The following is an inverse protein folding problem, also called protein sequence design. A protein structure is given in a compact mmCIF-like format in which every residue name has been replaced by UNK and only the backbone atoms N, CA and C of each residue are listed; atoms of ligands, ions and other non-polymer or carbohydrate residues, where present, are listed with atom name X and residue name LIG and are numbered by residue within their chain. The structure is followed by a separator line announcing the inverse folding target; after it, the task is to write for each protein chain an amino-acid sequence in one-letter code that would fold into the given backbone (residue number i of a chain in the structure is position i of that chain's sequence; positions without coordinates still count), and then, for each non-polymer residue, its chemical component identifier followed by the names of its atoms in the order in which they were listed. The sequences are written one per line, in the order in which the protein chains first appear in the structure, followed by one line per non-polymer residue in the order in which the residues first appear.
data_IF_801786916831
#
_entry.id   IF_801786916831
#
_cell.length_a   1.000
_cell.length_b   1.000
_cell.length_c   1.000
_cell.angle_alpha   90.00
_cell.angle_beta   90.00
_cell.angle_gamma   90.00
#
_symmetry.space_group_name_H-M   'P 1'
#
loop_
_entity.id
_entity.type
_entity.pdbx_description
1 polymer ?
#
# COMPACT_ATOMS: atom_id res chain seq x y z
N UNK A 1 -37.47 -3.49 -37.00
CA UNK A 1 -37.04 -2.83 -36.11
C UNK A 1 -36.01 -4.28 -34.90
N UNK A 2 -36.95 -5.77 -34.91
CA UNK A 2 -36.45 -6.74 -34.53
C UNK A 2 -35.47 -6.94 -35.19
N UNK A 3 -34.92 -7.29 -36.15
CA UNK A 3 -33.90 -7.71 -36.75
C UNK A 3 -32.68 -7.11 -36.30
N UNK A 4 -32.78 -5.59 -36.48
CA UNK A 4 -31.31 -4.82 -35.88
C UNK A 4 -31.54 -4.95 -34.54
N UNK A 5 -32.51 -5.07 -33.75
CA UNK A 5 -32.32 -5.28 -32.46
C UNK A 5 -31.75 -6.92 -31.93
N UNK A 6 -32.18 -7.83 -32.51
CA UNK A 6 -31.24 -9.40 -32.56
C UNK A 6 -29.76 -8.96 -32.82
N UNK A 7 -29.97 -8.39 -34.12
CA UNK A 7 -27.41 -7.76 -34.25
C UNK A 7 -27.02 -7.41 -32.78
N UNK A 8 -27.60 -6.38 -32.60
CA UNK A 8 -27.48 -5.55 -31.11
C UNK A 8 -26.94 -6.55 -30.12
N UNK A 9 -28.25 -7.64 -30.18
CA UNK A 9 -27.89 -8.24 -28.73
C UNK A 9 -26.97 -9.40 -28.49
N UNK A 10 -26.42 -10.02 -30.26
CA UNK A 10 -25.89 -10.68 -31.01
C UNK A 10 -24.30 -10.39 -30.62
N UNK A 11 -24.41 -8.91 -31.15
CA UNK A 11 -23.08 -8.33 -31.15
C UNK A 11 -22.36 -8.34 -29.32
N UNK A 12 -23.19 -7.60 -28.76
CA UNK A 12 -23.26 -7.38 -27.15
C UNK A 12 -22.41 -8.69 -26.46
N UNK A 13 -23.34 -9.94 -26.90
CA UNK A 13 -22.95 -11.37 -26.63
C UNK A 13 -21.47 -11.87 -27.10
N UNK A 14 -21.59 -11.65 -28.19
CA UNK A 14 -19.94 -12.31 -28.78
C UNK A 14 -18.57 -11.10 -28.29
N UNK A 15 -19.07 -10.00 -27.63
CA UNK A 15 -18.30 -9.17 -27.26
C UNK A 15 -18.43 -9.52 -25.34
N UNK A 16 -19.01 -10.00 -24.99
CA UNK A 16 -19.19 -10.40 -23.89
C UNK A 16 -18.07 -11.97 -23.47
N UNK A 17 -18.48 -12.95 -24.43
CA UNK A 17 -17.81 -13.96 -24.27
C UNK A 17 -15.94 -13.70 -24.65
N UNK A 18 -16.02 -13.25 -26.30
CA UNK A 18 -14.67 -12.38 -26.40
C UNK A 18 -13.66 -11.92 -25.15
N UNK A 19 -14.76 -10.83 -24.70
CA UNK A 19 -13.95 -10.42 -23.37
C UNK A 19 -13.50 -10.68 -22.11
N UNK A 20 -14.08 -12.37 -21.59
CA UNK A 20 -14.53 -13.35 -21.10
C UNK A 20 -13.24 -13.90 -21.40
N UNK A 21 -13.53 -14.82 -22.68
CA UNK A 21 -12.42 -15.26 -23.18
C UNK A 21 -10.47 -14.75 -22.69
N UNK A 22 -10.87 -13.43 -23.47
CA UNK A 22 -9.41 -12.59 -23.35
C UNK A 22 -9.33 -12.44 -21.69
N UNK A 23 -10.04 -12.19 -20.97
CA UNK A 23 -10.22 -11.73 -19.43
C UNK A 23 -9.17 -13.22 -18.46
N UNK A 24 -9.39 -14.91 -19.04
CA UNK A 24 -9.41 -15.75 -18.57
C UNK A 24 -7.45 -16.09 -19.63
N UNK A 25 -7.18 -16.32 -20.53
CA UNK A 25 -6.41 -16.32 -21.62
C UNK A 25 -5.48 -15.18 -20.90
N UNK A 26 -5.64 -14.24 -21.09
CA UNK A 26 -4.73 -13.01 -20.70
C UNK A 26 -4.53 -12.19 -19.29
N UNK A 27 -5.13 -13.47 -18.39
CA UNK A 27 -5.88 -13.22 -17.27
C UNK A 27 -4.34 -12.54 -16.17
N UNK A 28 -5.26 -11.51 -15.66
CA UNK A 28 -4.15 -10.70 -14.58
C UNK A 28 -2.66 -10.42 -15.13
N UNK A 29 -2.38 -9.37 -16.18
CA UNK A 29 -1.21 -9.17 -16.43
C UNK A 29 -0.16 -9.43 -15.98
N UNK A 30 0.75 -10.24 -16.40
CA UNK A 30 1.95 -10.68 -15.63
C UNK A 30 2.02 -11.18 -14.14
N UNK A 31 1.94 -12.62 -14.23
CA UNK A 31 1.93 -13.15 -12.68
C UNK A 31 3.48 -13.06 -12.07
N UNK A 32 3.29 -11.75 -11.31
CA UNK A 32 4.50 -11.74 -10.55
C UNK A 32 5.09 -12.76 -10.20
N UNK A 33 6.13 -12.78 -9.84
CA UNK A 33 6.38 -14.43 -9.41
C UNK A 33 6.02 -14.58 -7.98
N UNK A 34 5.57 -15.44 -7.31
CA UNK A 34 5.00 -15.55 -6.17
C UNK A 34 6.16 -15.49 -4.94
N UNK A 35 5.63 -14.43 -4.56
CA UNK A 35 6.09 -13.66 -3.12
C UNK A 35 6.90 -15.64 -2.80
N UNK A 36 8.09 -15.02 -2.68
CA UNK A 36 8.48 -16.66 -1.49
C UNK A 36 8.03 -16.44 0.16
N UNK A 37 7.41 -17.65 0.27
CA UNK A 37 6.94 -18.26 1.49
C UNK A 37 7.51 -17.61 2.65
N UNK A 38 7.26 -16.68 3.29
CA UNK A 38 7.13 -16.07 4.55
C UNK A 38 7.91 -14.26 4.15
N UNK A 39 7.91 -14.04 2.97
CA UNK A 39 8.22 -12.57 2.19
C UNK A 39 6.62 -11.63 2.82
N UNK A 40 7.27 -11.17 3.41
CA UNK A 40 5.99 -9.97 3.53
C UNK A 40 6.04 -9.04 2.79
N UNK A 41 4.88 -8.01 1.90
CA UNK A 41 5.15 -7.20 1.20
C UNK A 41 5.15 -5.89 2.59
N UNK A 42 5.58 -5.91 3.49
CA UNK A 42 5.46 -4.53 4.51
C UNK A 42 7.02 -4.95 4.42
N UNK A 43 7.22 -3.25 3.43
CA UNK A 43 8.32 -2.69 3.80
C UNK A 43 8.40 -1.67 4.58
N UNK A 44 9.73 -1.29 5.36
CA UNK A 44 9.98 -0.60 6.02
C UNK A 44 11.81 0.23 6.09
N UNK A 45 11.98 1.38 5.80
CA UNK A 45 13.55 1.49 6.48
C UNK A 45 14.12 0.92 7.35
N UNK A 46 15.61 0.38 6.90
CA UNK A 46 15.78 -0.12 7.98
C UNK A 46 16.45 0.99 9.40
N UNK A 47 16.44 2.15 9.24
CA UNK A 47 17.16 3.24 9.56
C UNK A 47 15.91 4.62 9.22
N UNK A 48 15.50 5.58 10.21
CA UNK A 48 15.14 6.79 10.11
C UNK A 48 13.67 6.79 9.25
N UNK A 49 12.94 5.87 10.09
CA UNK A 49 11.68 5.44 9.46
C UNK A 49 10.92 6.94 10.16
N UNK A 50 10.12 7.35 9.09
CA UNK A 50 9.12 8.89 9.50
C UNK A 50 7.97 8.11 9.31
N UNK A 51 7.01 9.13 9.90
CA UNK A 51 5.54 9.32 9.37
C UNK A 51 5.18 9.06 7.78
N UNK A 52 5.63 9.57 7.09
CA UNK A 52 5.28 9.13 5.92
C UNK A 52 5.97 8.08 5.58
N UNK A 53 6.84 7.36 6.13
CA UNK A 53 6.95 5.81 5.32
C UNK A 53 5.99 5.03 6.23
N UNK A 54 5.28 5.28 7.31
CA UNK A 54 4.59 4.39 7.82
C UNK A 54 3.37 4.49 7.01
N UNK A 55 2.79 6.02 6.58
CA UNK A 55 1.84 5.82 6.02
C UNK A 55 1.77 5.12 4.68
N UNK A 56 3.38 4.67 4.03
CA UNK A 56 3.30 3.82 2.91
C UNK A 56 3.25 2.53 2.75
N UNK A 57 3.39 2.07 4.42
CA UNK A 57 3.55 0.68 4.76
C UNK A 57 2.21 -0.35 4.17
N UNK A 58 2.50 -1.50 3.62
CA UNK A 58 1.63 -2.69 3.66
C UNK A 58 1.33 -3.63 3.98
N UNK A 59 0.30 -4.45 4.57
CA UNK A 59 0.11 -5.61 5.32
C UNK A 59 -0.50 -6.65 4.24
N UNK A 60 -0.06 -7.59 4.32
CA UNK A 60 -0.41 -8.72 3.79
C UNK A 60 -2.04 -9.39 4.56
N UNK A 61 -3.15 -9.57 3.76
CA UNK A 61 -4.33 -9.64 4.29
C UNK A 61 -3.97 -11.30 4.79
N UNK A 62 -4.71 -11.85 5.80
CA UNK A 62 -4.51 -12.96 6.47
C UNK A 62 -6.34 -13.38 6.74
N UNK A 63 -6.69 -14.74 6.70
CA UNK A 63 -8.16 -15.39 7.10
C UNK A 63 -8.42 -14.67 8.81
N UNK A 64 -7.05 -14.64 9.42
CA UNK A 64 -7.93 -14.15 10.89
C UNK A 64 -6.64 -12.64 11.06
N UNK A 65 -6.87 -11.44 10.90
CA UNK A 65 -6.32 -10.34 11.46
C UNK A 65 -6.48 -8.96 12.29
N UNK A 66 -5.87 -8.39 11.98
CA UNK A 66 -7.03 -7.01 13.16
C UNK A 66 -7.60 -6.47 12.12
N UNK A 67 -8.19 -5.43 12.70
CA UNK A 67 -9.10 -4.79 11.74
C UNK A 67 -8.01 -3.38 11.07
N UNK A 68 -8.32 -3.51 9.77
CA UNK A 68 -7.51 -2.47 9.13
C UNK A 68 -7.82 -0.87 9.71
N UNK A 69 -9.00 -0.48 10.22
CA UNK A 69 -9.37 1.08 11.08
C UNK A 69 -8.37 1.29 12.24
N UNK A 70 -8.25 0.25 12.86
CA UNK A 70 -7.90 0.21 14.13
C UNK A 70 -6.23 0.11 13.80
N UNK A 71 -5.74 -0.59 12.90
CA UNK A 71 -3.95 -0.42 12.94
C UNK A 71 -4.13 0.78 11.77
N UNK A 72 -4.90 1.08 10.87
CA UNK A 72 -4.50 2.58 10.64
C UNK A 72 -4.56 3.89 11.57
N UNK A 73 -5.52 3.92 12.34
CA UNK A 73 -5.63 4.87 13.79
C UNK A 73 -4.41 4.55 14.29
N UNK A 74 -3.71 3.54 14.95
CA UNK A 74 -2.68 2.96 15.75
C UNK A 74 -1.39 4.13 14.61
N UNK A 75 -1.18 3.49 13.77
CA UNK A 75 -0.03 3.91 12.85
C UNK A 75 -0.04 5.55 12.59
N UNK A 76 -0.97 6.02 11.86
CA UNK A 76 -1.36 7.25 11.92
C UNK A 76 -1.17 7.98 13.46
N UNK A 77 -1.54 7.35 14.72
CA UNK A 77 -1.17 8.48 15.97
C UNK A 77 0.42 8.10 16.13
N UNK A 78 0.78 7.21 16.30
CA UNK A 78 2.17 6.84 16.32
C UNK A 78 3.18 7.29 15.30
N UNK A 79 2.61 7.56 14.00
CA UNK A 79 3.71 8.58 12.63
C UNK A 79 3.67 9.97 13.20
N UNK A 80 2.73 10.83 14.03
CA UNK A 80 2.70 11.99 14.80
C UNK A 80 3.62 11.81 15.94
N UNK A 81 3.30 10.84 16.70
CA UNK A 81 4.18 11.32 18.46
C UNK A 81 6.04 10.55 17.64
N UNK A 82 6.30 9.98 16.44
CA UNK A 82 7.62 9.54 15.66
C UNK A 82 8.29 11.05 15.24
N UNK A 83 7.63 12.08 14.77
CA UNK A 83 7.91 13.33 14.11
C UNK A 83 8.03 14.15 15.21
N UNK A 84 7.68 13.89 15.96
CA UNK A 84 7.60 14.75 17.70
C UNK A 84 8.79 14.93 18.28
N UNK A 85 8.96 13.66 18.47
CA UNK A 85 9.78 12.87 19.29
C UNK A 85 11.40 13.34 18.40
N UNK A 86 11.54 13.02 17.10
CA UNK A 86 12.52 13.17 16.14
C UNK A 86 12.72 15.17 16.07
N UNK A 87 11.78 15.63 16.44
CA UNK A 87 11.66 16.90 16.26
C UNK A 87 12.60 17.46 17.75
N UNK A 88 12.23 17.04 18.76
CA UNK A 88 12.81 16.54 20.31
C UNK A 88 14.38 16.89 20.41
N UNK A 89 14.71 15.28 19.54
CA UNK A 89 16.14 14.97 19.86
C UNK A 89 17.13 15.75 18.65
N UNK A 90 15.98 16.12 17.16
CA UNK A 90 17.02 17.42 16.48
C UNK A 90 17.39 18.59 17.68
N UNK A 91 16.20 19.27 18.47
CA UNK A 91 16.78 20.06 19.11
C UNK A 91 17.33 19.82 20.36
N UNK A 92 17.39 19.17 21.07
CA UNK A 92 18.60 18.72 22.12
C UNK A 92 19.86 18.28 21.78
N UNK A 93 20.08 17.68 20.17
CA UNK A 93 21.68 17.37 19.57
C UNK A 93 22.48 19.05 19.25
N UNK A 94 21.24 19.94 18.75
CA UNK A 94 21.62 21.26 18.80
C UNK A 94 22.13 21.98 19.83
N UNK A 95 21.37 21.86 20.51
CA UNK A 95 21.55 22.40 22.16
C UNK A 95 23.12 22.04 22.82
N UNK A 96 23.01 20.83 22.53
CA UNK A 96 24.86 20.36 23.16
C UNK A 96 25.54 20.60 22.18
N UNK A 97 25.98 20.74 20.85
CA UNK A 97 26.75 21.65 19.88
C UNK A 97 26.91 22.86 20.24
N UNK A 98 26.20 23.73 20.65
CA UNK A 98 26.06 25.40 21.04
C UNK A 98 26.79 25.26 22.18
N UNK A 99 26.59 24.56 22.83
CA UNK A 99 27.01 24.51 24.59
C UNK A 99 28.35 24.03 24.31
N UNK A 100 29.19 22.89 23.60
CA UNK A 100 30.18 22.24 23.19
C UNK A 100 30.90 23.49 22.40
N UNK A 101 30.54 24.22 21.44
CA UNK A 101 30.88 25.23 20.59
C UNK A 101 31.52 26.45 21.93
N UNK A 102 30.40 26.93 22.76
CA UNK A 102 30.89 27.40 23.63
C UNK A 102 31.58 27.31 24.87
N UNK A 103 32.11 26.39 25.18
CA UNK A 103 32.87 25.84 25.92
C UNK A 103 34.75 25.50 25.27
#
# INVERSE_FOLDING_TARGET
MTTALFYLVVMVFVAAVVFLLASVLFGRGEELPPLPPGASPTRLPADDVTSDDLRNVRFQLVLRGYKMSEVDWVLRRLGTELDDLRAHVADLEHRLEERAAAE
#
